data_IF_323441446011
#
_entry.id   IF_323441446011
#
_cell.length_a   1.000
_cell.length_b   1.000
_cell.length_c   1.000
_cell.angle_alpha   90.00
_cell.angle_beta   90.00
_cell.angle_gamma   90.00
#
_symmetry.space_group_name_H-M   'P 1'
#
loop_
_entity.id
_entity.type
_entity.pdbx_description
1 polymer ?
#
# COMPACT_ATOMS: atom_id res chain seq x y z
N UNK A 1 24.65 11.87 -35.72
CA UNK A 1 23.99 10.58 -35.01
C UNK A 1 22.67 10.70 -34.34
N UNK A 2 22.46 9.37 -34.83
CA UNK A 2 20.98 8.83 -34.50
C UNK A 2 20.62 9.33 -32.91
N UNK A 3 18.82 9.75 -33.21
CA UNK A 3 18.45 9.25 -32.07
C UNK A 3 18.77 8.34 -30.43
N UNK A 4 19.14 9.16 -29.72
CA UNK A 4 19.21 7.61 -28.44
C UNK A 4 17.98 6.97 -28.27
N UNK A 5 17.70 6.01 -27.95
CA UNK A 5 16.34 5.46 -28.07
C UNK A 5 16.11 4.23 -26.59
N UNK A 6 15.00 3.41 -26.10
CA UNK A 6 15.07 2.83 -25.36
C UNK A 6 16.35 1.95 -25.11
N UNK A 7 16.38 1.27 -26.52
CA UNK A 7 17.18 0.06 -26.79
C UNK A 7 18.40 0.56 -26.89
N UNK A 8 19.14 1.58 -27.33
CA UNK A 8 20.34 1.63 -27.17
C UNK A 8 21.02 2.50 -26.44
N UNK A 9 19.89 2.63 -25.43
CA UNK A 9 20.12 3.38 -24.43
C UNK A 9 18.97 3.12 -23.52
N UNK A 10 18.75 1.95 -22.46
CA UNK A 10 18.31 1.73 -21.39
C UNK A 10 17.87 2.54 -20.38
N UNK A 11 17.23 2.66 -20.35
CA UNK A 11 16.42 3.74 -18.59
C UNK A 11 17.38 3.07 -17.78
N UNK A 12 17.79 4.27 -17.23
CA UNK A 12 18.77 4.31 -15.83
C UNK A 12 17.90 4.70 -15.05
N UNK A 13 18.17 4.11 -13.90
CA UNK A 13 17.14 4.62 -12.55
C UNK A 13 18.83 4.72 -11.41
N UNK A 14 18.93 5.41 -11.22
CA UNK A 14 20.34 6.01 -9.95
C UNK A 14 19.06 5.66 -8.47
N UNK A 15 19.34 5.37 -7.81
CA UNK A 15 18.63 5.03 -6.73
C UNK A 15 19.70 5.18 -5.30
N UNK A 16 18.80 5.69 -3.92
CA UNK A 16 19.21 5.47 -2.87
C UNK A 16 18.53 4.60 -1.77
N UNK A 17 18.99 3.54 -1.07
CA UNK A 17 18.67 2.61 0.16
C UNK A 17 17.92 3.82 0.80
N UNK A 18 16.78 3.85 1.06
CA UNK A 18 16.29 4.56 2.60
C UNK A 18 16.82 4.23 3.86
N UNK A 19 17.36 3.47 3.90
CA UNK A 19 17.84 2.42 5.25
C UNK A 19 17.57 1.30 5.34
N UNK A 20 17.76 0.52 6.04
CA UNK A 20 17.79 -0.83 6.42
C UNK A 20 16.43 -1.58 6.62
N UNK A 21 15.94 -2.29 6.04
CA UNK A 21 14.47 -2.67 5.89
C UNK A 21 13.76 -1.79 4.78
N UNK A 22 13.97 -1.03 4.96
CA UNK A 22 13.15 0.22 4.10
C UNK A 22 13.44 0.16 2.34
N UNK A 23 12.36 0.52 1.72
CA UNK A 23 12.91 0.69 0.19
C UNK A 23 13.62 1.44 -0.50
N UNK A 24 13.72 1.63 -1.81
CA UNK A 24 14.34 2.40 -2.67
C UNK A 24 13.63 3.76 -2.77
N UNK A 25 14.79 4.85 -3.07
CA UNK A 25 14.03 6.27 -3.89
C UNK A 25 15.01 6.32 -5.19
N UNK A 26 14.15 5.81 -6.10
CA UNK A 26 14.66 5.93 -7.68
C UNK A 26 14.68 7.23 -8.09
N UNK A 27 15.51 7.73 -9.04
CA UNK A 27 15.53 9.08 -9.66
C UNK A 27 16.08 8.45 -11.44
N UNK A 28 14.96 8.95 -12.28
CA UNK A 28 15.32 9.13 -13.58
C UNK A 28 14.35 10.40 -14.67
N UNK A 29 15.39 10.33 -15.81
CA UNK A 29 14.69 11.73 -16.45
C UNK A 29 13.70 10.82 -17.06
N UNK A 30 12.40 11.87 -17.83
CA UNK A 30 11.35 11.49 -18.11
C UNK A 30 10.73 10.20 -18.73
N UNK A 31 10.38 8.89 -18.27
CA UNK A 31 10.18 7.47 -18.92
C UNK A 31 9.51 7.86 -20.88
N UNK A 32 9.58 7.42 -22.05
CA UNK A 32 8.85 7.56 -23.30
C UNK A 32 9.69 9.19 -23.85
N UNK A 33 10.24 9.64 -23.40
CA UNK A 33 10.01 10.76 -24.05
C UNK A 33 11.26 10.92 -25.41
N UNK A 34 10.23 11.91 -26.06
CA UNK A 34 10.37 12.19 -27.39
C UNK A 34 10.98 13.11 -27.45
N UNK A 35 12.52 13.72 -27.77
CA UNK A 35 12.83 15.19 -27.82
C UNK A 35 13.76 14.95 -28.59
N UNK A 36 13.65 15.87 -29.83
CA UNK A 36 14.87 15.99 -30.81
C UNK A 36 15.53 17.47 -30.31
N UNK A 37 15.93 17.62 -29.23
CA UNK A 37 16.67 19.48 -29.20
C UNK A 37 17.34 18.78 -27.37
N UNK A 38 17.82 18.12 -27.21
CA UNK A 38 18.21 17.97 -25.41
C UNK A 38 19.65 17.83 -25.70
N UNK A 39 20.03 18.59 -24.47
CA UNK A 39 21.58 18.81 -23.34
C UNK A 39 22.40 17.68 -24.19
N UNK A 40 21.57 16.53 -24.17
CA UNK A 40 22.60 14.88 -24.26
C UNK A 40 22.36 14.78 -25.55
N UNK A 41 21.26 15.41 -26.58
CA UNK A 41 21.30 14.71 -27.93
C UNK A 41 20.02 14.41 -28.24
N UNK A 42 19.61 14.09 -29.34
CA UNK A 42 18.32 13.52 -29.64
C UNK A 42 17.60 12.20 -28.70
N UNK A 43 16.43 12.32 -28.30
CA UNK A 43 16.10 10.90 -27.97
C UNK A 43 14.36 10.62 -28.13
N UNK A 44 14.14 9.61 -28.46
CA UNK A 44 13.09 8.86 -29.37
C UNK A 44 12.75 7.29 -28.48
N UNK A 45 12.48 7.73 -27.30
CA UNK A 45 12.22 6.66 -26.22
C UNK A 45 11.04 5.69 -26.60
N UNK A 46 10.87 4.68 -26.34
CA UNK A 46 9.58 4.01 -26.08
C UNK A 46 9.25 3.86 -24.79
N UNK A 47 7.88 4.40 -24.72
CA UNK A 47 7.13 4.48 -23.34
C UNK A 47 6.86 3.30 -22.49
N UNK A 48 6.28 2.55 -23.26
CA UNK A 48 6.05 0.76 -22.39
C UNK A 48 7.76 0.12 -22.05
N UNK A 49 8.18 0.36 -22.81
CA UNK A 49 9.57 -0.32 -22.99
C UNK A 49 10.54 0.54 -21.24
N UNK A 50 10.16 1.39 -21.87
CA UNK A 50 11.00 2.19 -20.47
C UNK A 50 10.03 1.76 -18.66
N UNK A 51 8.45 1.91 -18.85
CA UNK A 51 7.66 1.50 -17.85
C UNK A 51 8.23 0.17 -17.70
N UNK A 52 8.24 -1.17 -18.50
CA UNK A 52 8.58 -2.14 -17.94
C UNK A 52 9.68 -2.08 -16.98
N UNK A 53 10.76 -1.20 -17.72
CA UNK A 53 12.45 -1.43 -16.93
C UNK A 53 11.77 -0.42 -14.98
N UNK A 54 10.97 0.10 -14.83
CA UNK A 54 10.79 0.47 -14.05
C UNK A 54 10.00 -0.38 -13.05
N UNK A 55 9.16 -1.42 -13.33
CA UNK A 55 8.03 -2.37 -13.13
C UNK A 55 9.11 -3.33 -12.81
N UNK A 56 10.31 -3.80 -13.34
CA UNK A 56 11.56 -4.70 -13.35
C UNK A 56 11.88 -4.35 -11.95
N UNK A 57 12.33 -3.03 -12.01
CA UNK A 57 12.90 -1.98 -10.65
C UNK A 57 12.45 -2.93 -9.45
N UNK A 58 11.43 -2.54 -9.74
CA UNK A 58 10.09 -3.08 -8.53
C UNK A 58 9.34 -1.77 -7.79
N UNK A 59 9.22 -0.77 -8.87
CA UNK A 59 8.46 0.69 -8.25
C UNK A 59 7.06 0.10 -7.70
N UNK A 60 6.45 0.04 -6.74
CA UNK A 60 5.51 0.71 -6.06
C UNK A 60 4.83 1.74 -6.76
N UNK A 61 5.44 3.03 -6.78
CA UNK A 61 5.37 4.26 -7.15
C UNK A 61 5.69 4.86 -8.10
N UNK A 62 5.22 5.85 -9.13
CA UNK A 62 5.64 6.72 -10.05
C UNK A 62 5.67 8.18 -9.50
N UNK A 63 6.56 8.80 -9.60
CA UNK A 63 6.16 10.19 -8.76
C UNK A 63 6.54 11.37 -10.38
N UNK A 64 5.61 11.56 -11.15
CA UNK A 64 5.71 12.66 -12.15
C UNK A 64 6.12 13.89 -11.82
N UNK A 65 6.96 14.63 -11.75
CA UNK A 65 7.16 16.21 -11.49
C UNK A 65 6.77 16.93 -12.84
N UNK A 66 7.09 16.51 -13.79
CA UNK A 66 6.88 17.20 -15.46
C UNK A 66 4.81 17.70 -14.94
N UNK A 67 5.42 18.85 -15.87
CA UNK A 67 3.80 19.93 -16.36
C UNK A 67 3.23 19.24 -17.48
N UNK A 68 1.60 19.42 -17.27
CA UNK A 68 0.90 18.49 -18.66
C UNK A 68 1.16 18.87 -20.21
N UNK A 69 1.78 20.45 -20.62
CA UNK A 69 2.57 20.54 -21.33
C UNK A 69 4.30 20.36 -21.86
N UNK A 70 4.46 19.66 -20.76
CA UNK A 70 5.79 18.97 -21.06
C UNK A 70 5.20 17.50 -21.43
N UNK A 71 4.85 16.83 -20.82
CA UNK A 71 3.96 15.21 -20.83
C UNK A 71 3.82 15.98 -22.61
N UNK A 72 3.19 16.99 -23.15
CA UNK A 72 2.94 16.60 -24.22
C UNK A 72 3.81 17.31 -25.36
N UNK A 73 5.02 17.95 -24.88
CA UNK A 73 6.20 18.26 -25.50
C UNK A 73 7.04 16.96 -25.73
N UNK A 74 6.91 16.29 -24.88
CA UNK A 74 7.84 15.42 -24.60
C UNK A 74 6.92 13.76 -25.10
N UNK A 75 6.15 13.78 -25.94
CA UNK A 75 4.94 12.73 -26.21
C UNK A 75 4.89 11.53 -25.46
N UNK A 76 3.88 12.07 -24.25
CA UNK A 76 3.85 10.87 -23.31
C UNK A 76 2.86 11.53 -22.19
N UNK A 77 1.87 12.01 -22.81
CA UNK A 77 0.44 12.82 -22.30
C UNK A 77 0.18 11.20 -21.59
N UNK A 78 0.17 9.33 -22.53
CA UNK A 78 -0.59 8.51 -21.66
C UNK A 78 0.63 7.92 -20.38
N UNK A 79 1.75 8.70 -19.89
CA UNK A 79 2.46 7.87 -18.93
C UNK A 79 1.93 7.44 -17.94
N UNK A 80 0.79 8.40 -17.48
CA UNK A 80 -0.02 7.66 -16.25
C UNK A 80 -1.16 6.67 -16.35
N UNK A 81 -1.28 5.94 -17.67
CA UNK A 81 -2.24 5.21 -18.00
C UNK A 81 -0.84 4.11 -17.95
N UNK A 82 -0.04 3.95 -18.69
CA UNK A 82 1.15 2.92 -18.99
C UNK A 82 1.59 2.54 -17.56
N UNK A 83 2.18 3.56 -16.70
CA UNK A 83 2.37 3.36 -15.41
C UNK A 83 1.21 2.83 -14.38
N UNK A 84 -0.15 2.56 -14.40
CA UNK A 84 -0.98 2.40 -13.90
C UNK A 84 -1.35 0.57 -14.57
N UNK A 85 -1.30 0.43 -15.88
CA UNK A 85 -1.33 -0.69 -16.34
C UNK A 85 -0.24 -1.91 -16.19
N UNK A 86 0.70 -1.10 -15.81
CA UNK A 86 1.79 -2.06 -15.51
C UNK A 86 1.88 -2.30 -13.68
N UNK A 87 0.65 -2.08 -13.19
CA UNK A 87 0.10 -2.02 -11.86
C UNK A 87 1.16 -1.43 -10.81
N UNK A 88 1.41 -0.24 -11.22
CA UNK A 88 2.26 0.45 -10.13
C UNK A 88 1.10 2.19 -9.81
N UNK A 89 1.37 2.31 -8.95
CA UNK A 89 0.33 3.89 -8.60
C UNK A 89 1.47 5.27 -9.68
N UNK A 90 0.53 5.84 -10.07
CA UNK A 90 1.27 7.00 -10.99
C UNK A 90 0.78 8.49 -9.86
N UNK A 91 1.77 9.15 -9.32
CA UNK A 91 1.07 10.58 -8.91
C UNK A 91 2.08 11.34 -9.35
N UNK A 92 0.99 12.52 -9.75
CA UNK A 92 1.33 13.67 -10.98
C UNK A 92 0.92 14.85 -9.96
N UNK A 93 2.31 15.03 -9.54
CA UNK A 93 2.84 16.29 -8.84
C UNK A 93 3.35 17.05 -9.38
N UNK A 94 3.33 18.29 -10.44
CA UNK A 94 3.97 19.08 -11.68
C UNK A 94 4.49 19.95 -10.68
N UNK A 95 5.85 19.95 -11.13
CA UNK A 95 6.68 21.52 -10.22
C UNK A 95 8.00 22.13 -11.94
N UNK A 96 7.03 23.72 -12.28
CA UNK A 96 7.45 24.33 -12.79
C UNK A 96 8.69 24.18 -13.40
N UNK A 97 9.25 24.02 -14.31
CA UNK A 97 11.17 23.12 -14.85
C UNK A 97 11.93 24.10 -14.00
N UNK A 98 13.12 23.65 -13.44
CA UNK A 98 14.18 24.19 -13.23
C UNK A 98 13.74 25.19 -11.33
N UNK A 99 12.38 25.12 -11.43
CA UNK A 99 11.55 25.39 -10.02
C UNK A 99 11.86 24.75 -9.11
N UNK A 100 11.75 25.28 -7.68
CA UNK A 100 11.16 24.16 -6.26
C UNK A 100 10.00 24.06 -6.08
N UNK A 101 9.29 23.26 -5.45
CA UNK A 101 7.92 23.03 -5.22
C UNK A 101 6.98 24.48 -4.43
N UNK A 102 6.06 24.32 -5.26
CA UNK A 102 5.31 25.86 -4.96
C UNK A 102 4.02 25.36 -4.28
N UNK A 103 3.09 26.20 -3.73
CA UNK A 103 2.16 25.93 -2.93
C UNK A 103 0.96 24.79 -3.07
N UNK A 104 0.58 24.61 -4.39
CA UNK A 104 -0.18 23.57 -5.03
C UNK A 104 0.26 22.00 -4.69
N UNK A 105 2.09 22.29 -5.35
CA UNK A 105 3.02 20.99 -4.63
C UNK A 105 2.55 20.79 -3.33
N UNK A 106 2.91 21.81 -2.31
CA UNK A 106 2.71 21.34 -0.97
C UNK A 106 1.82 21.21 -0.39
N UNK A 107 0.66 21.38 -1.03
CA UNK A 107 -1.06 21.21 -0.69
C UNK A 107 -1.12 19.41 -1.09
N UNK A 108 -0.72 19.07 -2.35
CA UNK A 108 -0.92 18.00 -2.76
C UNK A 108 -0.07 16.77 -2.05
N UNK A 109 1.18 17.10 -1.84
CA UNK A 109 2.33 16.52 -0.80
C UNK A 109 1.45 16.19 0.40
N UNK A 110 0.53 16.68 1.32
CA UNK A 110 0.01 17.22 2.32
C UNK A 110 -0.54 15.02 2.60
N UNK A 111 -1.29 14.94 1.23
CA UNK A 111 -1.83 13.83 1.13
C UNK A 111 -0.74 12.80 0.26
N UNK A 112 -0.14 13.32 -0.58
CA UNK A 112 0.60 11.84 -0.76
C UNK A 112 1.83 11.64 -0.15
N UNK A 113 2.78 12.36 0.13
CA UNK A 113 3.42 12.20 0.54
C UNK A 113 3.99 11.16 1.73
N UNK A 114 2.26 11.13 2.55
CA UNK A 114 2.37 10.46 3.70
C UNK A 114 2.26 8.88 3.27
N UNK A 115 1.41 8.76 1.62
CA UNK A 115 1.39 7.29 1.10
C UNK A 115 2.86 7.17 0.65
N UNK A 116 3.73 7.53 0.36
CA UNK A 116 4.97 7.17 -0.18
C UNK A 116 6.03 6.45 0.77
N UNK A 117 6.03 7.34 2.03
CA UNK A 117 6.46 7.48 2.94
C UNK A 117 6.62 5.49 3.70
N UNK A 118 4.56 5.40 3.42
CA UNK A 118 4.48 4.52 4.29
C UNK A 118 5.12 3.07 3.41
N UNK A 119 4.69 2.97 1.89
CA UNK A 119 5.01 2.44 0.97
C UNK A 119 6.79 2.16 1.17
N UNK A 120 7.85 2.79 1.39
CA UNK A 120 9.48 2.99 1.42
C UNK A 120 9.33 2.37 2.61
N UNK A 121 8.53 2.22 3.65
CA UNK A 121 9.02 1.84 5.49
C UNK A 121 7.83 0.67 5.17
N UNK A 122 7.11 -0.08 4.49
CA UNK A 122 6.82 -1.44 3.95
C UNK A 122 7.51 -2.08 3.03
N UNK A 123 9.42 -1.71 2.54
CA UNK A 123 10.08 -2.05 1.58
C UNK A 123 10.08 -1.78 0.30
N UNK A 124 8.68 -1.49 -0.28
CA UNK A 124 8.92 -0.82 -1.60
C UNK A 124 9.06 0.50 -1.92
N UNK A 125 9.80 0.17 -3.34
CA UNK A 125 10.02 1.13 -3.88
C UNK A 125 9.69 2.22 -4.67
N UNK A 126 10.12 3.28 -4.58
CA UNK A 126 9.46 4.60 -5.13
C UNK A 126 9.98 5.27 -6.14
N UNK A 127 9.89 5.28 -7.24
CA UNK A 127 10.38 6.19 -8.75
C UNK A 127 10.06 7.78 -8.39
N UNK A 128 11.52 8.63 -9.03
CA UNK A 128 10.91 10.23 -9.31
C UNK A 128 11.33 10.38 -10.12
N UNK A 129 10.95 11.57 -11.31
CA UNK A 129 11.53 11.80 -12.44
C UNK A 129 10.78 13.47 -12.46
N UNK A 130 11.30 13.62 -13.10
CA UNK A 130 11.21 15.12 -14.24
C UNK A 130 11.69 14.86 -15.85
N UNK A 131 11.76 15.89 -16.23
CA UNK A 131 12.42 16.10 -17.42
C UNK A 131 13.57 15.23 -17.62
N UNK A 132 14.38 16.22 -17.25
CA UNK A 132 15.95 15.67 -17.55
C UNK A 132 16.37 14.35 -15.90
N UNK A 133 15.74 14.81 -15.10
CA UNK A 133 16.31 13.66 -13.76
C UNK A 133 17.06 14.38 -13.09
N UNK A 134 17.12 15.19 -12.85
CA UNK A 134 18.52 15.95 -12.58
C UNK A 134 18.11 16.83 -11.16
N UNK A 135 17.27 18.28 -11.63
CA UNK A 135 16.87 19.22 -11.02
C UNK A 135 15.83 19.15 -9.77
N UNK A 136 14.33 18.93 -10.42
CA UNK A 136 13.17 18.65 -9.64
C UNK A 136 13.42 17.41 -8.93
N UNK A 137 13.51 16.13 -9.72
CA UNK A 137 13.60 15.19 -9.28
C UNK A 137 14.40 14.53 -8.37
N UNK A 138 15.86 15.18 -8.41
CA UNK A 138 16.97 15.28 -7.25
C UNK A 138 16.10 15.82 -5.82
N UNK A 139 15.70 17.11 -6.38
CA UNK A 139 14.97 17.92 -4.98
C UNK A 139 13.89 17.35 -4.36
N UNK A 140 13.20 16.38 -5.28
CA UNK A 140 11.98 15.38 -4.20
C UNK A 140 12.41 13.92 -3.93
N UNK A 141 13.33 13.84 -4.53
CA UNK A 141 13.99 12.42 -3.72
C UNK A 141 14.81 12.99 -2.79
N UNK A 142 15.41 14.12 -2.04
CA UNK A 142 16.04 14.33 -1.24
C UNK A 142 15.07 14.57 -0.34
N UNK A 143 13.33 15.49 -0.45
CA UNK A 143 12.38 14.91 0.62
C UNK A 143 12.39 14.30 1.10
N UNK A 144 11.86 12.99 0.21
CA UNK A 144 11.37 11.87 0.48
C UNK A 144 12.31 11.19 1.70
N UNK A 145 13.26 11.18 1.34
CA UNK A 145 14.88 10.96 1.96
C UNK A 145 15.00 11.56 4.06
N UNK A 146 14.34 12.95 3.54
CA UNK A 146 14.37 13.90 4.59
C UNK A 146 13.58 13.26 5.52
N UNK A 147 11.94 12.88 4.85
CA UNK A 147 11.01 12.51 5.41
C UNK A 147 11.17 10.81 6.04
N UNK A 148 11.82 9.96 5.90
CA UNK A 148 12.06 9.09 6.58
C UNK A 148 13.43 9.59 7.71
N UNK A 149 13.81 10.38 8.18
CA UNK A 149 14.69 10.82 9.07
C UNK A 149 16.25 11.17 9.21
N UNK A 150 16.65 11.47 7.61
CA UNK A 150 17.61 11.62 7.20
C UNK A 150 17.59 13.80 7.71
N UNK A 151 19.08 13.80 7.86
CA UNK A 151 19.01 15.41 7.40
C UNK A 151 19.54 15.53 6.36
N UNK A 152 18.79 16.89 6.25
CA UNK A 152 18.60 17.80 4.79
C UNK A 152 20.50 17.72 4.26
N UNK A 153 21.27 17.64 4.83
CA UNK A 153 22.38 17.76 4.37
C UNK A 153 22.83 16.11 3.77
N UNK A 154 22.09 14.87 4.70
CA UNK A 154 22.59 13.74 4.13
C UNK A 154 22.50 13.25 2.70
N UNK A 155 21.10 13.53 3.18
CA UNK A 155 20.03 13.33 1.95
C UNK A 155 20.37 14.06 0.30
N UNK A 156 20.70 15.31 0.58
CA UNK A 156 21.88 16.19 -0.43
C UNK A 156 22.51 15.43 -1.00
N UNK A 157 23.79 14.60 -0.19
CA UNK A 157 25.31 14.19 -0.09
C UNK A 157 24.19 13.08 -1.38
N UNK A 158 23.44 12.45 -0.85
CA UNK A 158 23.40 10.85 -0.89
C UNK A 158 22.57 10.95 -2.68
N UNK A 159 21.65 11.90 -2.64
CA UNK A 159 20.81 12.01 -4.06
C UNK A 159 22.00 12.50 -5.06
N UNK A 160 23.29 13.34 -4.90
CA UNK A 160 24.38 14.25 -5.50
C UNK A 160 25.09 13.35 -6.03
N UNK A 161 25.53 11.59 -5.08
CA UNK A 161 26.45 10.64 -4.96
C UNK A 161 25.85 9.72 -6.33
N UNK A 162 24.66 9.32 -6.28
CA UNK A 162 23.97 8.42 -7.25
C UNK A 162 23.96 9.04 -8.61
N UNK A 163 23.51 10.32 -8.24
CA UNK A 163 22.78 11.53 -9.86
C UNK A 163 23.81 12.71 -9.50
N UNK A 164 25.26 12.59 -9.93
CA UNK A 164 26.07 13.78 -10.30
C UNK A 164 25.31 14.92 -10.61
N UNK A 165 25.34 15.96 -10.04
CA UNK A 165 24.49 17.55 -10.30
C UNK A 165 23.06 17.39 -10.19
N UNK A 166 22.59 16.26 -9.67
CA UNK A 166 20.97 16.43 -9.16
C UNK A 166 21.07 17.84 -7.71
N UNK A 167 19.83 18.03 -7.57
CA UNK A 167 19.80 19.47 -7.53
C UNK A 167 20.27 20.55 -7.63
N UNK A 168 20.00 20.80 -9.14
CA UNK A 168 20.54 21.53 -10.03
C UNK A 168 21.15 23.49 -9.69
N UNK A 169 19.71 24.06 -9.37
CA UNK A 169 19.82 25.53 -9.06
C UNK A 169 20.06 25.08 -7.50
N UNK A 170 20.65 26.31 -7.17
CA UNK A 170 20.86 27.11 -6.03
C UNK A 170 19.36 27.51 -5.19
N UNK A 171 18.04 27.32 -5.72
CA UNK A 171 16.90 27.48 -4.76
C UNK A 171 16.42 26.02 -4.71
N UNK A 172 16.83 25.24 -5.53
CA UNK A 172 16.28 23.81 -5.13
C UNK A 172 17.07 23.77 -3.93
N UNK A 173 18.94 23.60 -3.81
CA UNK A 173 19.59 23.32 -2.76
C UNK A 173 18.88 24.08 -1.48
N UNK A 174 18.68 25.13 -1.90
CA UNK A 174 18.49 26.28 -0.28
C UNK A 174 17.04 25.63 0.16
N UNK A 175 16.05 24.76 -1.13
CA UNK A 175 14.84 24.35 -0.40
C UNK A 175 15.04 23.12 0.42
N UNK A 176 15.72 21.87 -0.08
CA UNK A 176 16.05 20.58 0.51
C UNK A 176 17.00 21.59 1.81
N UNK A 177 17.70 22.05 1.78
CA UNK A 177 18.38 22.26 3.42
C UNK A 177 17.71 22.99 4.27
N UNK A 178 16.50 23.92 3.78
CA UNK A 178 15.55 24.35 4.68
C UNK A 178 14.25 23.13 5.45
N UNK A 179 14.37 22.03 4.82
CA UNK A 179 13.49 21.16 4.75
C UNK A 179 13.91 20.96 6.98
N UNK A 180 12.38 20.56 7.10
CA UNK A 180 12.94 19.56 8.59
C UNK A 180 12.45 18.63 8.35
N UNK A 181 13.42 17.84 9.26
CA UNK A 181 13.23 15.99 9.19
C UNK A 181 11.36 15.72 9.95
N UNK A 182 10.69 14.87 9.18
CA UNK A 182 9.57 14.89 9.71
C UNK A 182 9.64 13.34 11.17
N UNK A 183 9.30 13.80 11.90
CA UNK A 183 9.67 12.39 13.25
C UNK A 183 8.93 11.37 12.58
N UNK A 184 9.30 10.28 12.91
CA UNK A 184 8.16 8.37 12.84
C UNK A 184 6.55 9.58 13.56
N UNK A 185 5.65 9.23 13.35
CA UNK A 185 4.58 8.95 14.03
C UNK A 185 4.69 8.11 15.23
N UNK A 186 5.03 8.26 16.21
CA UNK A 186 5.03 7.59 17.24
C UNK A 186 3.29 7.54 17.66
N UNK A 187 3.48 5.58 17.63
CA UNK A 187 1.53 5.59 18.26
C UNK A 187 0.91 6.39 19.07
N UNK A 188 -0.12 7.27 19.19
CA UNK A 188 -0.59 8.08 20.43
C UNK A 188 -1.02 6.66 21.19
N UNK A 189 -0.66 7.00 22.63
CA UNK A 189 -1.25 6.14 23.70
C UNK A 189 -2.20 7.14 24.50
N UNK A 190 -3.08 7.92 24.31
CA UNK A 190 -3.89 8.57 24.96
C UNK A 190 -5.61 7.87 24.31
N UNK A 191 -6.06 7.86 25.43
CA UNK A 191 -7.40 6.81 25.46
C UNK A 191 -8.36 6.98 24.31
N UNK A 192 -7.99 8.11 23.98
CA UNK A 192 -9.34 8.68 22.30
C UNK A 192 -8.25 7.66 21.37
N UNK A 193 -6.94 7.73 21.42
CA UNK A 193 -6.36 7.34 19.92
C UNK A 193 -6.25 5.74 20.35
N UNK A 194 -6.13 5.34 21.42
CA UNK A 194 -6.42 3.04 21.88
C UNK A 194 -7.65 3.41 21.22
N UNK A 195 -8.76 3.93 21.32
CA UNK A 195 -9.78 3.61 20.91
C UNK A 195 -10.48 3.84 19.36
N UNK A 196 -10.17 4.63 19.07
CA UNK A 196 -9.90 5.04 17.77
C UNK A 196 -8.94 3.62 16.78
N UNK A 197 -7.86 3.12 17.12
CA UNK A 197 -7.21 2.29 16.52
C UNK A 197 -7.88 0.68 16.93
N UNK A 198 -9.26 0.85 18.13
CA UNK A 198 -9.51 -0.43 18.63
C UNK A 198 -10.98 -0.57 17.77
N UNK A 199 -11.40 0.54 17.14
CA UNK A 199 -12.11 0.90 16.52
C UNK A 199 -11.84 0.91 15.37
N UNK A 200 -11.02 0.83 14.53
CA UNK A 200 -10.27 0.93 13.06
C UNK A 200 -9.61 -1.01 13.23
N UNK A 201 -9.37 -1.20 13.89
CA UNK A 201 -9.18 -2.75 13.73
C UNK A 201 -10.40 -3.48 13.39
N UNK A 202 -11.32 -3.64 14.18
CA UNK A 202 -12.46 -3.98 14.11
C UNK A 202 -13.23 -3.80 12.99
N UNK A 203 -13.67 -2.36 12.41
CA UNK A 203 -14.19 -2.55 11.31
C UNK A 203 -13.02 -2.27 10.55
N UNK A 204 -12.36 -2.28 10.12
CA UNK A 204 -10.71 -2.71 8.88
C UNK A 204 -10.82 -3.86 8.53
N UNK A 205 -11.30 -5.13 9.52
CA UNK A 205 -11.04 -6.64 9.53
C UNK A 205 -12.69 -6.25 8.46
N UNK A 206 -13.96 -5.96 8.72
CA UNK A 206 -15.13 -6.32 8.06
C UNK A 206 -14.97 -5.46 6.87
N UNK A 207 -14.31 -4.14 6.84
CA UNK A 207 -13.94 -3.32 4.96
C UNK A 207 -12.78 -4.38 4.18
N UNK A 208 -12.16 -5.18 5.08
CA UNK A 208 -11.02 -5.81 4.05
C UNK A 208 -11.55 -7.28 3.79
N UNK A 209 -12.94 -7.86 4.42
CA UNK A 209 -13.41 -8.80 4.23
C UNK A 209 -14.16 -8.36 2.71
N UNK A 210 -15.24 -7.45 3.39
CA UNK A 210 -16.02 -7.32 1.87
C UNK A 210 -15.67 -6.40 0.72
N UNK A 211 -14.45 -5.98 0.73
CA UNK A 211 -13.77 -5.51 -0.47
C UNK A 211 -13.02 -6.60 -0.91
N UNK A 212 -12.34 -7.52 -0.44
CA UNK A 212 -11.50 -8.85 -0.83
C UNK A 212 -12.63 -10.10 -1.32
N UNK A 213 -13.61 -10.24 -0.91
CA UNK A 213 -14.73 -11.32 -1.47
C UNK A 213 -15.05 -11.20 -3.28
N UNK A 214 -14.59 -9.73 -3.18
CA UNK A 214 -14.99 -9.46 -4.51
C UNK A 214 -13.66 -10.39 -5.78
N UNK A 215 -12.53 -10.55 -5.46
CA UNK A 215 -11.46 -11.35 -6.37
C UNK A 215 -11.46 -12.51 -5.66
N UNK A 216 -12.02 -13.15 -5.00
CA UNK A 216 -12.24 -14.52 -4.30
C UNK A 216 -11.72 -15.67 -5.21
N UNK A 217 -11.27 -16.53 -5.12
CA UNK A 217 -10.94 -17.58 -6.22
C UNK A 217 -10.19 -17.24 -7.66
N UNK A 218 -10.44 -15.73 -7.86
CA UNK A 218 -9.48 -15.18 -8.76
C UNK A 218 -7.94 -15.31 -8.71
N UNK A 219 -7.59 -15.39 -10.26
CA UNK A 219 -5.83 -15.63 -10.21
C UNK A 219 -5.56 -13.85 -10.27
N UNK A 220 -4.16 -13.96 -9.64
CA UNK A 220 -3.81 -12.43 -9.30
C UNK A 220 -3.75 -11.87 -10.80
N UNK A 221 -4.00 -10.39 -10.91
CA UNK A 221 -3.84 -9.60 -11.95
C UNK A 221 -4.34 -10.21 -12.84
N UNK A 222 -5.20 -10.96 -13.11
CA UNK A 222 -6.30 -11.71 -14.39
C UNK A 222 -7.67 -10.77 -14.65
N UNK A 223 -7.70 -9.73 -13.92
CA UNK A 223 -8.73 -8.86 -13.73
C UNK A 223 -8.54 -7.27 -13.77
N UNK A 224 -9.83 -6.38 -13.34
CA UNK A 224 -9.82 -4.90 -13.08
C UNK A 224 -9.05 -4.71 -11.72
N UNK A 225 -8.64 -4.25 -11.52
CA UNK A 225 -7.97 -4.19 -9.96
C UNK A 225 -9.30 -3.38 -9.14
N UNK A 226 -9.58 -3.60 -8.13
CA UNK A 226 -10.96 -3.61 -6.93
C UNK A 226 -10.06 -2.74 -6.64
N UNK A 227 -10.81 -1.28 -6.64
CA UNK A 227 -10.37 0.03 -6.09
C UNK A 227 -11.19 0.69 -5.53
N UNK A 228 -12.11 0.07 -5.21
CA UNK A 228 -13.49 0.25 -4.17
C UNK A 228 -14.71 -0.67 -3.64
N UNK A 229 -15.31 -0.56 -2.52
CA UNK A 229 -15.95 -1.80 -2.28
C UNK A 229 -17.27 -1.99 -3.28
N UNK A 230 -16.94 -2.95 -4.13
CA UNK A 230 -18.79 -3.02 -5.45
C UNK A 230 -19.11 -4.26 -5.04
N UNK A 231 -19.14 -5.26 -4.37
CA UNK A 231 -19.55 -6.52 -4.02
C UNK A 231 -19.16 -7.50 -4.84
N UNK A 232 -19.92 -8.41 -5.11
CA UNK A 232 -19.82 -9.19 -6.36
C UNK A 232 -19.32 -10.52 -5.48
N UNK A 233 -18.43 -11.02 -6.26
CA UNK A 233 -17.08 -12.23 -5.98
C UNK A 233 -18.28 -13.59 -6.09
N UNK A 234 -17.57 -14.71 -5.91
CA UNK A 234 -18.29 -15.94 -6.10
C UNK A 234 -20.00 -16.12 -5.60
N UNK A 235 -20.32 -15.08 -4.37
CA UNK A 235 -21.24 -15.12 -2.99
C UNK A 235 -22.43 -14.20 -4.25
N UNK A 236 -21.83 -13.35 -5.07
CA UNK A 236 -22.97 -12.14 -6.01
C UNK A 236 -23.44 -11.07 -4.84
N UNK A 237 -22.50 -10.98 -3.68
CA UNK A 237 -22.65 -9.58 -2.87
C UNK A 237 -22.73 -8.34 -3.04
N UNK A 238 -23.96 -7.59 -2.49
CA UNK A 238 -23.81 -6.30 -2.89
C UNK A 238 -22.86 -5.09 -2.06
N UNK A 239 -22.56 -4.77 -2.43
CA UNK A 239 -21.29 -3.19 -1.84
C UNK A 239 -21.86 -3.26 -0.16
N UNK A 240 -21.07 -3.26 0.40
CA UNK A 240 -20.74 -3.53 1.65
C UNK A 240 -21.18 -4.76 2.78
N UNK A 241 -21.34 -5.54 1.90
CA UNK A 241 -21.56 -7.11 2.69
C UNK A 241 -20.69 -8.16 2.62
N UNK A 242 -20.15 -8.58 3.87
CA UNK A 242 -18.89 -9.14 4.08
C UNK A 242 -19.44 -10.58 4.45
N UNK A 243 -18.55 -11.71 4.87
CA UNK A 243 -18.76 -13.24 4.84
C UNK A 243 -17.82 -13.80 6.28
N UNK A 244 -17.95 -15.17 6.17
CA UNK A 244 -18.02 -15.74 7.17
C UNK A 244 -16.32 -15.04 7.82
N UNK A 245 -15.51 -14.50 7.52
CA UNK A 245 -14.59 -13.52 8.50
C UNK A 245 -15.27 -12.50 9.41
N UNK A 246 -16.16 -11.80 9.05
CA UNK A 246 -16.86 -10.81 9.53
C UNK A 246 -17.64 -11.44 10.95
N UNK A 247 -18.01 -12.91 10.58
CA UNK A 247 -19.56 -12.96 11.24
C UNK A 247 -18.79 -13.98 12.03
N UNK A 248 -17.54 -14.63 12.09
CA UNK A 248 -16.83 -14.83 13.37
C UNK A 248 -16.20 -14.29 13.80
N UNK A 249 -15.51 -13.27 13.92
CA UNK A 249 -15.24 -11.99 14.53
C UNK A 249 -16.12 -11.35 15.08
N UNK A 250 -17.26 -10.62 14.54
CA UNK A 250 -18.74 -10.60 15.42
C UNK A 250 -19.04 -11.53 16.76
N UNK A 251 -18.86 -13.04 16.42
CA UNK A 251 -19.42 -13.68 17.68
C UNK A 251 -18.30 -14.33 18.63
N UNK A 252 -16.89 -13.78 18.21
CA UNK A 252 -15.93 -13.73 19.21
C UNK A 252 -15.98 -12.29 20.12
N UNK A 253 -16.01 -11.50 19.78
CA UNK A 253 -15.87 -10.19 19.96
C UNK A 253 -17.40 -10.45 21.06
N UNK A 254 -18.56 -10.37 20.74
CA UNK A 254 -19.46 -11.12 21.85
C UNK A 254 -19.41 -12.11 22.80
N UNK A 255 -18.48 -13.22 22.44
CA UNK A 255 -17.99 -13.95 23.64
C UNK A 255 -17.24 -13.66 24.47
N UNK A 256 -16.12 -12.53 24.02
CA UNK A 256 -15.23 -11.79 24.98
C UNK A 256 -16.27 -10.49 26.02
N UNK A 257 -16.95 -10.31 24.95
CA UNK A 257 -17.54 -8.83 25.69
C UNK A 257 -18.70 -9.61 27.02
N UNK A 258 -19.22 -10.77 26.46
CA UNK A 258 -20.23 -11.40 27.69
C UNK A 258 -19.02 -12.11 29.13
N UNK A 259 -17.73 -12.39 29.09
CA UNK A 259 -16.97 -13.02 30.39
C UNK A 259 -15.52 -12.11 30.11
N UNK A 260 -14.55 -12.50 31.51
CA UNK A 260 -13.42 -11.69 31.51
C UNK A 260 -12.52 -11.84 31.01
N UNK A 261 -12.47 -13.61 30.37
CA UNK A 261 -12.18 -14.56 29.59
C UNK A 261 -13.08 -15.45 28.73
N UNK A 262 -11.94 -15.91 27.69
CA UNK A 262 -12.93 -16.76 27.02
C UNK A 262 -13.48 -17.96 27.61
N UNK A 263 -14.54 -17.78 26.71
CA UNK A 263 -15.62 -19.28 27.45
C UNK A 263 -15.56 -19.65 26.03
N UNK A 264 -14.55 -20.90 25.57
CA UNK A 264 -14.30 -21.44 24.11
C UNK A 264 -16.30 -22.33 24.03
N UNK A 265 -16.98 -22.90 25.04
CA UNK A 265 -18.10 -23.28 25.15
C UNK A 265 -19.46 -22.61 24.23
N UNK A 266 -18.92 -20.94 24.94
CA UNK A 266 -20.21 -20.21 24.59
C UNK A 266 -19.35 -19.66 23.32
N UNK A 267 -18.75 -19.46 22.84
CA UNK A 267 -17.90 -19.54 21.93
C UNK A 267 -18.63 -20.00 20.33
N UNK A 268 -18.22 -21.69 20.93
CA UNK A 268 -18.64 -22.54 19.70
C UNK A 268 -19.98 -22.69 19.75
N UNK A 269 -20.99 -22.37 20.61
CA UNK A 269 -22.59 -21.90 20.64
C UNK A 269 -22.65 -20.86 19.67
N UNK A 270 -22.36 -20.10 19.64
CA UNK A 270 -22.22 -18.56 18.67
C UNK A 270 -21.99 -18.83 17.32
N UNK A 271 -20.60 -19.96 16.88
CA UNK A 271 -20.27 -20.22 15.88
C UNK A 271 -21.16 -21.55 15.21
N UNK A 272 -22.17 -22.11 16.20
CA UNK A 272 -23.03 -22.64 15.71
C UNK A 272 -24.53 -22.14 15.39
N UNK A 273 -25.08 -20.95 16.36
CA UNK A 273 -26.40 -20.40 15.94
C UNK A 273 -25.09 -19.30 14.42
N UNK A 274 -24.47 -18.89 14.36
CA UNK A 274 -24.08 -18.49 12.91
C UNK A 274 -24.17 -19.72 11.38
N UNK A 275 -23.27 -20.86 11.83
CA UNK A 275 -23.57 -21.47 11.00
C UNK A 275 -25.23 -22.27 10.26
N UNK A 276 -25.75 -22.60 11.58
CA UNK A 276 -27.38 -22.88 11.72
C UNK A 276 -28.28 -21.77 10.73
N UNK A 277 -27.98 -20.62 11.88
CA UNK A 277 -29.56 -19.83 11.37
C UNK A 277 -29.20 -18.64 11.04
N UNK A 278 -27.52 -18.07 10.82
CA UNK A 278 -27.05 -17.23 9.93
C UNK A 278 -27.06 -15.66 10.99
N UNK A 279 -27.09 -15.92 12.56
CA UNK A 279 -26.74 -15.52 13.32
C UNK A 279 -25.09 -14.73 12.99
N UNK A 280 -25.09 -13.16 12.96
CA UNK A 280 -24.11 -12.71 12.24
C UNK A 280 -23.86 -13.02 11.16
N UNK A 281 -24.49 -12.87 10.41
CA UNK A 281 -24.14 -13.01 9.12
C UNK A 281 -25.17 -11.71 8.58
N UNK A 282 -24.49 -10.99 7.98
CA UNK A 282 -25.04 -9.81 6.70
C UNK A 282 -26.39 -10.15 5.89
N UNK A 283 -26.28 -11.35 5.29
CA UNK A 283 -27.08 -11.86 4.15
C UNK A 283 -28.57 -12.43 4.79
N UNK A 284 -28.12 -12.81 6.68
CA UNK A 284 -29.31 -13.36 7.06
C UNK A 284 -28.82 -14.98 7.24
N UNK A 285 -27.99 -15.55 6.63
CA UNK A 285 -27.92 -16.90 6.44
C UNK A 285 -26.41 -17.25 6.51
N UNK A 286 -26.07 -18.41 6.86
CA UNK A 286 -24.73 -18.54 6.78
C UNK A 286 -24.34 -18.99 5.40
N UNK A 287 -23.10 -18.43 4.93
CA UNK A 287 -22.25 -18.82 3.54
C UNK A 287 -21.17 -18.44 3.78
N UNK A 288 -20.38 -19.06 2.55
CA UNK A 288 -18.49 -19.26 2.83
C UNK A 288 -18.62 -19.73 4.04
N UNK A 289 -18.76 -20.79 4.94
CA UNK A 289 -18.19 -21.16 5.71
C UNK A 289 -17.26 -22.27 5.16
N UNK A 290 -15.65 -22.10 5.71
CA UNK A 290 -14.55 -23.08 5.36
C UNK A 290 -15.24 -24.50 5.52
N UNK A 291 -14.25 -25.16 4.78
CA UNK A 291 -14.58 -26.72 5.62
C UNK A 291 -13.96 -27.35 6.66
N UNK A 292 -13.13 -26.75 7.17
CA UNK A 292 -12.42 -26.99 8.40
C UNK A 292 -13.35 -26.29 9.74
N UNK A 293 -13.86 -25.42 9.53
CA UNK A 293 -15.11 -24.55 10.10
C UNK A 293 -15.82 -25.48 10.56
N UNK A 294 -16.61 -26.16 9.36
CA UNK A 294 -17.61 -26.74 8.97
C UNK A 294 -17.82 -28.04 9.75
N UNK A 295 -16.09 -28.47 9.59
CA UNK A 295 -15.93 -30.27 10.63
C UNK A 295 -16.04 -29.67 12.21
N UNK A 296 -15.37 -28.69 12.72
CA UNK A 296 -15.12 -28.45 13.76
C UNK A 296 -16.56 -28.58 14.79
N UNK A 297 -17.09 -27.19 13.89
CA UNK A 297 -18.59 -27.17 14.38
C UNK A 297 -19.30 -28.02 14.52
N UNK A 298 -19.46 -29.25 13.24
CA UNK A 298 -19.82 -30.77 13.29
C UNK A 298 -19.82 -31.63 14.27
N UNK A 299 -18.22 -31.65 14.70
CA UNK A 299 -17.93 -32.17 16.01
C UNK A 299 -18.48 -31.36 17.06
N UNK A 300 -18.17 -30.57 17.62
CA UNK A 300 -18.60 -29.81 18.51
C UNK A 300 -19.91 -30.29 19.25
N UNK A 301 -21.01 -29.90 18.33
CA UNK A 301 -22.40 -30.10 18.37
C UNK A 301 -23.05 -31.62 18.74
N UNK A 302 -21.95 -32.85 18.43
CA UNK A 302 -22.04 -33.91 18.38
C UNK A 302 -21.84 -34.39 19.90
N UNK A 303 -20.14 -34.06 20.25
CA UNK A 303 -19.56 -34.38 21.84
C UNK A 303 -19.77 -33.18 22.81
N UNK A 304 -20.14 -32.03 22.28
CA UNK A 304 -20.12 -30.87 23.12
C UNK A 304 -18.76 -30.42 23.82
N UNK A 305 -17.62 -31.05 23.03
CA UNK A 305 -16.10 -30.30 23.30
C UNK A 305 -15.94 -29.63 22.89
N UNK A 306 -15.54 -27.90 23.29
CA UNK A 306 -15.63 -26.65 22.12
C UNK A 306 -14.02 -27.07 21.75
N UNK A 307 -12.69 -27.47 21.97
CA UNK A 307 -11.85 -27.93 21.41
C UNK A 307 -11.70 -28.48 20.33
N UNK A 308 -12.47 -28.64 19.70
CA UNK A 308 -12.88 -29.50 18.26
C UNK A 308 -11.94 -29.55 17.13
N UNK A 309 -11.20 -28.80 17.09
CA UNK A 309 -9.97 -28.24 16.00
C UNK A 309 -9.66 -29.68 15.41
N UNK A 310 -8.75 -29.73 14.12
CA UNK A 310 -7.77 -30.89 13.62
C UNK A 310 -6.88 -30.63 14.20
N UNK A 311 -5.94 -31.77 14.20
CA UNK A 311 -4.07 -31.37 14.18
C UNK A 311 -3.73 -31.66 12.99
N UNK A 312 -4.44 -31.69 11.96
CA UNK A 312 -3.91 -32.44 10.50
C UNK A 312 -3.13 -31.15 10.38
N UNK A 313 -1.79 -31.48 10.25
CA UNK A 313 -1.19 -29.85 9.40
C UNK A 313 -1.45 -29.48 8.13
N UNK A 314 -2.38 -29.95 7.46
CA UNK A 314 -2.76 -29.75 5.94
C UNK A 314 -4.31 -29.25 6.76
N UNK A 315 -4.97 -29.12 7.54
CA UNK A 315 -6.16 -28.24 8.13
C UNK A 315 -5.43 -26.43 8.22
N UNK A 316 -4.41 -26.12 8.33
CA UNK A 316 -3.71 -24.55 9.20
C UNK A 316 -4.19 -23.66 7.66
N UNK A 317 -5.53 -23.38 7.81
CA UNK A 317 -6.19 -22.25 7.07
C UNK A 317 -5.90 -21.40 7.60
N UNK A 318 -6.73 -20.26 7.21
CA UNK A 318 -6.55 -19.13 7.49
C UNK A 318 -7.76 -18.89 8.74
N UNK A 319 -9.28 -19.62 8.91
CA UNK A 319 -9.91 -19.20 9.50
C UNK A 319 -9.83 -19.12 11.45
N UNK A 320 -8.60 -19.18 11.52
CA UNK A 320 -8.18 -18.41 13.10
C UNK A 320 -7.84 -17.52 12.59
N UNK A 321 -7.23 -16.85 11.73
CA UNK A 321 -6.15 -15.68 11.87
C UNK A 321 -7.36 -14.37 11.63
N UNK A 322 -7.94 -14.67 10.29
CA UNK A 322 -9.05 -13.97 10.07
C UNK A 322 -9.83 -13.29 10.94
N UNK A 323 -10.39 -13.61 12.39
CA UNK A 323 -11.20 -13.24 13.07
C UNK A 323 -10.97 -12.59 14.22
N UNK A 324 -9.38 -12.52 14.67
CA UNK A 324 -8.44 -12.25 15.56
C UNK A 324 -8.45 -11.08 15.98
N UNK A 325 -9.00 -9.90 15.46
CA UNK A 325 -8.95 -8.63 16.37
C UNK A 325 -9.96 -8.25 17.32
N UNK A 326 -11.27 -9.44 17.48
CA UNK A 326 -10.99 -9.10 19.01
C UNK A 326 -10.94 -8.94 20.16
N UNK A 327 -9.58 -10.39 20.20
CA UNK A 327 -8.89 -10.51 21.14
C UNK A 327 -7.79 -10.09 21.55
N UNK A 328 -7.13 -9.62 20.28
CA UNK A 328 -6.09 -8.11 20.45
C UNK A 328 -6.62 -6.87 20.96
N UNK A 329 -7.88 -6.76 20.63
CA UNK A 329 -8.72 -5.46 21.35
C UNK A 329 -8.69 -5.62 22.62
N UNK A 330 -9.12 -7.36 23.11
CA UNK A 330 -9.46 -6.88 24.36
C UNK A 330 -8.39 -7.10 25.45
N UNK A 331 -7.30 -7.92 24.92
CA UNK A 331 -6.20 -7.99 25.63
C UNK A 331 -4.67 -7.41 25.54
N UNK A 332 -5.42 -6.27 25.04
CA UNK A 332 -4.07 -5.18 24.12
C UNK A 332 -3.25 -4.40 25.14
N UNK A 333 -3.30 -5.01 26.61
CA UNK A 333 -2.71 -4.89 28.02
C UNK A 333 -1.60 -5.52 28.31
N UNK A 334 -2.17 -6.88 27.90
CA UNK A 334 -1.68 -7.94 28.86
C UNK A 334 -1.18 -9.13 27.62
N UNK A 335 -0.17 -8.88 27.37
CA UNK A 335 1.02 -9.35 26.45
C UNK A 335 1.00 -11.53 26.60
N UNK A 336 0.96 -11.47 27.93
CA UNK A 336 1.22 -12.71 28.25
C UNK A 336 0.14 -13.45 27.71
N UNK A 337 -1.39 -12.90 28.13
CA UNK A 337 -2.90 -13.55 27.68
C UNK A 337 -2.76 -13.55 26.13
N UNK A 338 -2.11 -12.58 25.24
CA UNK A 338 -2.21 -12.08 24.24
C UNK A 338 -1.28 -13.09 23.64
N UNK A 339 -0.29 -13.85 24.01
CA UNK A 339 0.85 -14.82 23.39
C UNK A 339 0.61 -16.82 23.64
#
# INVERSE_FOLDING_TARGET
MGARTSVSHPLQIAFVAAGAGLGSVGITFCPGKQQHHAATGAWARDLDLDVSVIADWGAASVVSLVEDHELASLGVTSLGEAVRAAAMEWQHLPIRDVSVPDAAFETAWQKTGPALRNQLRAGFNVLVHCKGGLGRAGTVAARLLIDLGWTPAEALAAVREVRPGAVETRAQEAYVLALVTTPEATLAHSPSALHDRSRGALLGLAIGDAVGTTLEFTRRDSGVAVTDMVGGGPFRLQPGEWTDDTAMALALADSLAAKPKLDARDLMGRFVSWWRSGEYSCTGRCFDIGVTTRQALARFERDLEPYAGSDDPMSAGNGSLMRLAPVAVRHWRDRETLA
#
